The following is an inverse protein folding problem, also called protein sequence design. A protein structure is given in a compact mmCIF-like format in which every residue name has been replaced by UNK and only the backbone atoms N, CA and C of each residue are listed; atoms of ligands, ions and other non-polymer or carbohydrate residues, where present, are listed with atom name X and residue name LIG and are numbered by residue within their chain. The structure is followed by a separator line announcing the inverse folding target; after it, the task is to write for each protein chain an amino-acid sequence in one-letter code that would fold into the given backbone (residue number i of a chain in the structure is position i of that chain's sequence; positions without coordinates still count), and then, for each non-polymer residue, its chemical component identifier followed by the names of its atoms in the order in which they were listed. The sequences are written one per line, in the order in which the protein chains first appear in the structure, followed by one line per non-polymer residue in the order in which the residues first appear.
data_IF_079522674197
#
_entry.id   IF_079522674197
#
_cell.length_a   1.000
_cell.length_b   1.000
_cell.length_c   1.000
_cell.angle_alpha   90.00
_cell.angle_beta   90.00
_cell.angle_gamma   90.00
#
_symmetry.space_group_name_H-M   'P 1'
#
loop_
_entity.id
_entity.type
_entity.pdbx_description
1 polymer ?
#
# COMPACT_ATOMS: atom_id res chain seq x y z
N UNK A 1 -9.11 16.46 -0.10
CA UNK A 1 -8.35 15.87 -1.03
C UNK A 1 -7.94 14.98 -0.03
N UNK A 2 -7.02 15.37 1.35
CA UNK A 2 -7.10 14.33 2.75
C UNK A 2 -7.15 15.82 3.71
N UNK A 3 -8.24 15.71 4.31
CA UNK A 3 -8.72 16.89 5.59
C UNK A 3 -8.46 16.30 6.76
N UNK A 4 -7.34 16.65 7.59
CA UNK A 4 -7.36 16.29 8.90
C UNK A 4 -7.37 17.43 9.59
N UNK A 5 -8.34 18.57 8.95
CA UNK A 5 -8.29 19.80 9.83
C UNK A 5 -8.70 20.03 11.27
N UNK A 6 -9.30 18.80 11.58
CA UNK A 6 -10.49 18.53 13.01
C UNK A 6 -9.20 17.77 13.86
N UNK A 7 -8.93 16.55 13.16
CA UNK A 7 -8.26 15.74 14.00
C UNK A 7 -7.07 15.10 13.43
N UNK A 8 -5.79 15.38 13.42
CA UNK A 8 -4.15 15.10 13.00
C UNK A 8 -4.25 13.41 12.80
N UNK A 9 -5.14 13.09 14.28
CA UNK A 9 -4.64 11.21 14.67
C UNK A 9 -5.91 10.61 13.76
N UNK A 10 -6.77 10.74 13.54
CA UNK A 10 -7.79 10.78 12.72
C UNK A 10 -7.29 9.73 11.22
N UNK A 11 -6.36 10.15 10.32
CA UNK A 11 -5.66 9.54 9.51
C UNK A 11 -4.81 7.71 10.12
N UNK A 12 -4.55 7.23 11.17
CA UNK A 12 -4.26 6.33 12.02
C UNK A 12 -5.42 5.25 12.36
N UNK A 13 -6.19 5.76 12.44
CA UNK A 13 -7.63 5.72 12.82
C UNK A 13 -7.98 3.97 12.19
N UNK A 14 -7.72 2.80 12.31
CA UNK A 14 -8.15 1.82 11.93
C UNK A 14 -9.98 1.60 11.08
N UNK A 15 -10.27 1.16 10.48
CA UNK A 15 -11.69 1.06 10.06
C UNK A 15 -12.16 -0.32 9.70
N UNK A 16 -13.05 -1.05 10.55
CA UNK A 16 -12.95 -2.07 10.62
C UNK A 16 -13.95 -2.89 9.57
N UNK A 17 -14.57 -1.85 8.72
CA UNK A 17 -15.54 -2.18 7.58
C UNK A 17 -14.42 -1.55 6.57
N UNK A 18 -14.77 -2.12 5.40
CA UNK A 18 -13.99 -1.55 3.51
C UNK A 18 -14.67 -0.81 2.94
N UNK A 19 -15.40 0.08 2.75
CA UNK A 19 -16.21 0.60 1.87
C UNK A 19 -15.25 1.21 0.69
N UNK A 20 -14.55 1.14 0.85
CA UNK A 20 -13.95 1.76 -0.59
C UNK A 20 -12.67 1.18 -1.46
N UNK A 21 -12.30 0.32 -0.06
CA UNK A 21 -11.53 -0.67 -0.96
C UNK A 21 -12.09 -2.15 -1.26
N UNK A 22 -11.67 -2.91 -1.76
CA UNK A 22 -11.69 -4.47 -1.66
C UNK A 22 -9.83 -5.16 -1.71
N UNK A 23 -10.17 -6.19 -0.91
CA UNK A 23 -8.87 -6.83 -0.55
C UNK A 23 -8.59 -8.23 -1.19
N UNK A 24 -8.04 -8.70 -1.64
CA UNK A 24 -7.50 -10.23 -2.52
C UNK A 24 -6.84 -10.25 -1.74
N UNK A 25 -7.10 -11.94 -0.43
CA UNK A 25 -6.28 -12.73 0.01
C UNK A 25 -4.83 -13.57 -0.68
N UNK A 26 -4.03 -13.57 -0.27
CA UNK A 26 -2.55 -14.61 -0.77
C UNK A 26 -3.08 -15.92 -0.23
N UNK A 27 -2.70 -17.10 -0.64
CA UNK A 27 -3.05 -18.12 -1.13
C UNK A 27 -1.94 -18.67 0.35
N UNK A 28 -1.05 -17.98 0.80
CA UNK A 28 -0.28 -18.13 1.93
C UNK A 28 0.34 -16.65 2.09
N UNK A 29 0.98 -16.70 3.49
CA UNK A 29 1.60 -15.86 3.93
C UNK A 29 3.19 -16.29 3.65
N UNK A 30 3.73 -15.50 3.53
CA UNK A 30 5.62 -15.42 3.69
C UNK A 30 6.28 -14.15 4.00
N UNK A 31 7.32 -14.20 4.36
CA UNK A 31 8.30 -13.44 5.38
C UNK A 31 8.11 -12.01 4.45
N UNK A 32 8.20 -12.27 3.12
CA UNK A 32 8.35 -11.30 2.19
C UNK A 32 6.61 -11.45 1.80
N UNK A 33 5.75 -10.39 1.72
CA UNK A 33 4.32 -9.85 1.32
C UNK A 33 4.68 -8.63 0.12
N UNK A 34 4.14 -9.13 -1.32
CA UNK A 34 4.02 -8.25 -2.15
C UNK A 34 2.37 -7.43 -1.94
N UNK A 35 2.42 -6.31 -1.25
CA UNK A 35 0.97 -5.50 -1.28
C UNK A 35 1.07 -4.15 -2.38
N UNK A 36 -0.50 -4.93 -3.36
CA UNK A 36 -0.23 -3.94 -4.46
C UNK A 36 -1.65 -3.32 -4.30
N UNK A 37 -1.72 -1.82 -4.66
CA UNK A 37 -2.67 -0.84 -4.22
C UNK A 37 -2.79 -0.09 -5.37
N UNK A 38 -3.77 -0.49 -6.38
CA UNK A 38 -4.56 -0.10 -7.79
C UNK A 38 -6.03 0.73 -7.28
N UNK A 39 -5.32 1.73 -6.87
CA UNK A 39 -6.20 2.80 -6.46
C UNK A 39 -6.92 3.80 -7.95
N UNK A 40 -6.08 3.31 -8.59
CA UNK A 40 -6.29 3.89 -10.21
C UNK A 40 -6.33 2.86 -11.17
N UNK A 41 -7.06 3.88 -12.38
CA UNK A 41 -7.87 3.04 -13.47
C UNK A 41 -6.82 1.92 -14.29
N UNK A 42 -4.94 1.78 -13.97
CA UNK A 42 -4.42 1.26 -14.42
C UNK A 42 -3.78 0.06 -13.15
N UNK A 43 -4.41 -1.71 -13.79
CA UNK A 43 -3.86 -2.18 -12.57
C UNK A 43 -2.26 -2.71 -12.53
N UNK A 44 -1.80 -2.54 -11.62
CA UNK A 44 -0.40 -3.26 -11.64
C UNK A 44 -0.35 -4.10 -11.18
N UNK A 45 -1.18 -5.28 -10.54
CA UNK A 45 -1.14 -6.36 -9.99
C UNK A 45 -0.21 -7.75 -11.06
N UNK A 46 -0.72 -7.55 -12.57
CA UNK A 46 -0.14 -8.43 -13.50
C UNK A 46 1.21 -8.13 -13.59
N UNK A 47 1.64 -6.83 -13.37
CA UNK A 47 3.04 -6.52 -13.57
C UNK A 47 3.64 -6.60 -12.35
N UNK A 48 3.43 -6.68 -11.52
CA UNK A 48 4.10 -7.37 -10.22
C UNK A 48 4.25 -8.35 -9.90
N UNK A 49 3.21 -9.43 -10.34
CA UNK A 49 3.45 -10.56 -10.39
C UNK A 49 4.79 -11.04 -11.61
N UNK A 50 4.65 -10.29 -12.53
CA UNK A 50 5.73 -10.59 -13.61
C UNK A 50 7.42 -10.23 -12.78
N UNK A 51 7.37 -9.17 -12.61
CA UNK A 51 8.26 -8.85 -11.95
C UNK A 51 9.02 -9.58 -10.58
N UNK A 52 7.89 -10.13 -9.74
CA UNK A 52 8.40 -11.33 -8.56
C UNK A 52 9.02 -12.41 -9.27
N UNK A 53 8.29 -12.86 -10.56
CA UNK A 53 8.59 -14.44 -11.29
C UNK A 53 10.43 -13.93 -11.53
N UNK A 54 10.18 -12.60 -12.28
CA UNK A 54 11.50 -12.73 -13.22
C UNK A 54 12.81 -12.24 -12.40
N UNK A 55 12.69 -11.62 -11.01
CA UNK A 55 13.50 -11.69 -9.86
C UNK A 55 13.91 -13.05 -9.10
N UNK A 56 13.15 -13.78 -9.50
CA UNK A 56 12.82 -15.09 -8.55
C UNK A 56 12.68 -14.80 -7.10
N UNK A 57 11.90 -13.96 -7.20
CA UNK A 57 11.25 -13.57 -4.93
C UNK A 57 10.32 -14.39 -4.83
N UNK A 58 10.12 -14.89 -3.83
CA UNK A 58 9.34 -15.65 -2.95
C UNK A 58 8.22 -14.86 -1.93
N UNK A 59 7.48 -14.20 -2.90
CA UNK A 59 6.33 -12.96 -2.52
C UNK A 59 4.99 -13.57 -3.09
N UNK A 60 3.75 -13.76 -2.28
CA UNK A 60 2.90 -14.02 -2.06
C UNK A 60 2.34 -12.43 -2.94
N UNK A 61 1.27 -12.56 -3.48
CA UNK A 61 0.29 -10.99 -3.93
C UNK A 61 -0.69 -10.53 -3.22
N UNK A 62 -0.88 -9.64 -2.09
CA UNK A 62 -2.17 -8.94 -1.43
C UNK A 62 -2.38 -8.14 -2.41
N UNK A 63 -3.61 -7.84 -2.77
CA UNK A 63 -4.05 -6.83 -4.10
C UNK A 63 -5.65 -5.80 -3.24
N UNK A 64 -5.01 -5.10 -3.30
CA UNK A 64 -5.89 -4.14 -2.71
C UNK A 64 -6.49 -2.94 -3.98
N UNK A 65 -7.95 -3.27 -4.45
CA UNK A 65 -8.59 -2.36 -5.49
C UNK A 65 -9.72 -1.94 -5.03
N UNK A 66 -9.61 0.19 -5.19
CA UNK A 66 -10.86 0.86 -4.97
C UNK A 66 -12.05 0.24 -5.54
N UNK A 67 -13.05 0.62 -4.93
CA UNK A 67 -14.61 0.60 -5.49
C UNK A 67 -15.22 1.33 -6.73
N UNK A 68 -14.62 1.70 -7.24
CA UNK A 68 -15.21 3.27 -7.85
C UNK A 68 -14.97 3.02 -9.87
N UNK A 69 -14.46 1.58 -10.15
CA UNK A 69 -14.35 1.36 -11.62
C UNK A 69 -13.51 2.25 -12.00
N UNK A 70 -12.25 2.87 -11.28
CA UNK A 70 -12.00 4.30 -12.14
C UNK A 70 -11.37 5.05 -11.20
N UNK A 71 -11.36 6.38 -10.70
CA UNK A 71 -11.15 7.40 -10.11
C UNK A 71 -11.50 7.61 -8.99
N UNK A 72 -10.91 8.18 -7.89
CA UNK A 72 -11.86 8.28 -6.52
C UNK A 72 -12.78 9.10 -6.43
N UNK A 73 -13.93 9.71 -6.39
CA UNK A 73 -14.88 10.48 -6.54
C UNK A 73 -15.09 11.31 -5.12
N UNK A 74 -14.71 10.50 -4.00
CA UNK A 74 -15.03 11.39 -3.01
C UNK A 74 -14.23 12.72 -2.63
N UNK A 75 -14.69 13.62 -2.18
CA UNK A 75 -13.93 14.89 -1.58
C UNK A 75 -12.56 14.81 -0.42
N UNK A 76 -13.56 13.63 0.56
CA UNK A 76 -12.26 13.53 1.39
C UNK A 76 -12.02 11.89 1.56
N UNK A 77 -10.31 11.62 1.33
CA UNK A 77 -9.91 10.60 1.01
C UNK A 77 -9.05 9.87 1.87
N UNK A 78 -9.80 10.88 3.83
CA UNK A 78 -9.02 10.35 4.27
C UNK A 78 -9.69 8.97 4.82
N UNK A 79 -10.45 8.68 4.77
CA UNK A 79 -11.47 7.19 4.81
C UNK A 79 -10.81 6.41 3.85
N UNK A 80 -10.24 6.78 2.55
CA UNK A 80 -9.89 5.76 2.30
C UNK A 80 -8.01 4.92 2.48
N UNK A 81 -7.41 6.27 3.27
CA UNK A 81 -6.21 6.24 3.70
C UNK A 81 -6.51 5.26 4.99
N UNK A 82 -7.36 5.41 5.52
CA UNK A 82 -7.78 4.77 7.15
C UNK A 82 -7.89 3.08 6.66
N UNK A 83 -8.54 3.22 5.52
CA UNK A 83 -8.99 1.39 5.38
C UNK A 83 -7.50 1.24 4.57
N UNK A 84 -7.13 1.56 3.70
CA UNK A 84 -5.45 1.24 2.86
C UNK A 84 -4.89 0.66 4.49
N UNK A 85 -4.89 1.56 6.00
CA UNK A 85 -3.93 2.08 6.92
C UNK A 85 -4.37 0.31 7.58
N UNK A 86 -5.81 0.11 7.70
CA UNK A 86 -6.11 -1.06 8.27
C UNK A 86 -5.98 -2.54 7.74
N UNK A 87 -5.50 -2.22 6.35
CA UNK A 87 -4.68 -3.77 5.88
C UNK A 87 -3.44 -3.32 5.97
N UNK A 88 -2.47 -2.74 6.03
CA UNK A 88 -1.10 -2.62 6.60
C UNK A 88 -1.21 -3.20 8.21
N UNK A 89 -2.02 -2.69 8.82
CA UNK A 89 -2.00 -2.99 10.19
C UNK A 89 -2.41 -5.06 10.23
N UNK A 90 -3.35 -5.14 9.71
CA UNK A 90 -3.52 -6.48 9.35
C UNK A 90 -2.81 -7.38 9.05
N UNK A 91 -1.73 -6.65 8.17
CA UNK A 91 -0.93 -7.67 7.31
C UNK A 91 0.34 -7.83 8.91
N UNK A 92 0.83 -6.56 9.12
CA UNK A 92 1.59 -6.66 10.19
C UNK A 92 1.62 -7.08 11.40
N UNK A 93 0.29 -7.60 12.05
CA UNK A 93 -0.45 -8.58 13.22
C UNK A 93 0.04 -9.99 12.79
N UNK A 94 0.32 -10.14 11.84
CA UNK A 94 0.64 -11.82 10.98
C UNK A 94 1.94 -12.11 11.44
N UNK A 95 2.48 -13.10 12.07
CA UNK A 95 3.71 -13.32 12.59
C UNK A 95 4.57 -14.44 11.82
N UNK A 96 3.70 -14.25 10.67
CA UNK A 96 4.71 -14.89 9.58
C UNK A 96 5.41 -14.24 8.63
N UNK A 97 4.63 -12.50 8.66
CA UNK A 97 5.05 -11.67 7.75
C UNK A 97 6.30 -10.75 8.85
N UNK A 98 7.55 -10.52 8.10
CA UNK A 98 8.64 -9.32 8.27
C UNK A 98 8.72 -8.43 7.55
N UNK A 99 8.62 -8.30 6.30
CA UNK A 99 8.28 -7.01 5.22
C UNK A 99 7.08 -7.02 4.34
N UNK A 100 6.99 -5.83 4.14
CA UNK A 100 5.71 -5.17 3.16
C UNK A 100 6.37 -4.82 2.07
N UNK A 101 6.13 -5.67 0.98
CA UNK A 101 6.66 -4.93 -0.42
C UNK A 101 5.51 -4.06 -1.05
N UNK A 102 5.58 -2.76 -1.20
CA UNK A 102 4.89 -1.94 -1.66
C UNK A 102 4.63 -1.57 -2.98
N UNK A 103 3.91 -1.92 -3.86
CA UNK A 103 3.73 -1.40 -4.93
C UNK A 103 2.31 -0.70 -4.98
N UNK A 104 2.35 0.49 -6.23
CA UNK A 104 0.77 0.80 -6.42
C UNK A 104 0.92 1.83 -7.61
N UNK A 105 -0.41 1.69 -7.63
CA UNK A 105 -0.97 2.55 -8.94
C UNK A 105 -2.39 3.02 -8.45
N UNK A 106 -1.84 5.01 -8.10
CA UNK A 106 -2.80 5.23 -7.38
C UNK A 106 -2.31 6.77 -7.73
N UNK A 107 -3.26 8.00 -6.95
CA UNK A 107 -2.84 9.47 -6.87
C UNK A 107 -1.80 9.45 -6.43
N UNK A 108 -0.75 10.81 -6.37
CA UNK A 108 0.08 10.65 -5.77
C UNK A 108 -0.16 11.67 -4.16
N UNK A 109 -1.19 11.95 -4.00
CA UNK A 109 -1.57 12.77 -2.65
C UNK A 109 -2.55 11.57 -1.51
N UNK A 110 -2.55 10.89 -2.50
CA UNK A 110 -3.13 9.36 -1.88
C UNK A 110 -1.93 8.62 -1.25
N UNK A 111 -1.24 8.76 -2.04
CA UNK A 111 0.29 7.46 -1.23
C UNK A 111 0.87 8.61 -0.40
N UNK A 112 0.93 9.81 -0.38
CA UNK A 112 1.04 10.62 0.36
C UNK A 112 0.46 10.41 2.16
N UNK A 113 -0.66 10.47 1.56
CA UNK A 113 -1.55 10.26 3.03
C UNK A 113 -1.15 8.78 3.42
N UNK A 114 -1.00 7.52 2.47
CA UNK A 114 -0.76 6.23 3.37
C UNK A 114 0.52 6.66 3.75
N UNK A 115 1.59 7.00 3.34
CA UNK A 115 3.11 7.41 3.77
C UNK A 115 2.55 8.04 5.19
N UNK A 116 1.81 8.98 5.51
CA UNK A 116 1.71 9.89 6.69
C UNK A 116 1.09 8.95 7.59
N UNK A 117 0.17 8.04 7.41
CA UNK A 117 -0.22 6.82 8.32
C UNK A 117 0.65 6.17 9.19
N UNK A 118 1.32 5.57 8.00
CA UNK A 118 2.00 4.28 8.06
C UNK A 118 3.58 5.12 9.08
N UNK A 119 3.80 6.21 8.80
CA UNK A 119 5.17 6.95 9.20
C UNK A 119 6.18 6.04 9.08
N UNK A 120 7.16 5.44 10.03
CA UNK A 120 8.48 4.77 10.16
C UNK A 120 8.31 3.45 10.61
N UNK A 121 7.07 2.88 11.12
CA UNK A 121 7.14 1.50 12.51
C UNK A 121 6.93 0.63 11.82
N UNK A 122 6.44 0.64 10.67
CA UNK A 122 5.81 -0.63 9.65
C UNK A 122 6.56 -0.86 8.91
N UNK A 123 7.94 -2.31 8.82
CA UNK A 123 8.86 -2.37 7.64
C UNK A 123 8.29 -2.59 6.22
N UNK A 124 8.50 -1.52 5.63
CA UNK A 124 8.05 -1.37 4.32
C UNK A 124 8.92 -0.83 3.15
N UNK A 125 9.12 -1.69 2.35
CA UNK A 125 9.60 -0.94 1.16
C UNK A 125 9.26 -0.91 0.20
N UNK A 126 8.83 0.26 -0.58
CA UNK A 126 7.93 1.40 -1.61
C UNK A 126 9.26 0.61 -2.99
N UNK A 127 8.02 0.30 -3.98
CA UNK A 127 8.52 -0.02 -5.34
C UNK A 127 8.20 1.35 -6.09
N UNK A 128 8.53 1.85 -7.14
CA UNK A 128 8.28 2.99 -8.06
C UNK A 128 8.49 1.77 -9.15
N UNK A 129 7.55 2.42 -10.35
CA UNK A 129 7.91 1.78 -11.65
C UNK A 129 8.33 2.78 -12.62
N UNK A 130 9.30 2.26 -13.12
CA UNK A 130 9.80 3.33 -14.29
C UNK A 130 10.00 2.02 -16.01
N UNK A 131 9.72 3.20 -16.94
CA UNK A 131 9.44 2.59 -18.09
C UNK A 131 11.26 2.31 -18.82
N UNK A 132 11.64 2.89 -18.16
CA UNK A 132 13.40 2.37 -18.69
C UNK A 132 13.86 1.41 -17.93
N UNK A 133 14.36 0.24 -18.61
CA UNK A 133 15.32 -0.74 -18.21
C UNK A 133 14.89 -1.31 -17.29
N UNK A 134 14.21 -1.25 -16.43
CA UNK A 134 13.47 -2.27 -14.86
C UNK A 134 12.47 -1.80 -14.39
N UNK A 135 11.01 -3.03 -14.65
CA UNK A 135 9.80 -2.14 -14.23
C UNK A 135 9.75 -1.80 -12.96
N UNK A 136 10.24 -2.07 -12.17
CA UNK A 136 9.91 -2.09 -10.72
C UNK A 136 11.43 -1.88 -9.83
N UNK A 137 11.78 -0.81 -8.88
CA UNK A 137 13.01 -0.17 -8.05
C UNK A 137 12.42 -0.28 -7.01
N UNK A 138 13.28 -0.41 -5.99
CA UNK A 138 13.14 -0.18 -4.86
C UNK A 138 13.44 1.04 -4.45
N UNK A 139 12.86 2.14 -3.98
CA UNK A 139 12.72 3.87 -4.01
C UNK A 139 13.30 4.18 -2.20
N UNK A 140 12.46 3.51 -1.57
CA UNK A 140 12.37 4.07 -0.33
C UNK A 140 12.02 2.44 0.89
N UNK A 141 12.72 2.31 1.81
CA UNK A 141 12.34 1.89 3.10
C UNK A 141 12.45 2.42 4.17
N UNK A 142 10.58 2.13 4.48
CA UNK A 142 10.04 3.47 5.58
C UNK A 142 11.02 3.10 6.94
N UNK A 143 10.79 2.05 7.47
CA UNK A 143 12.00 1.71 8.74
C UNK A 143 13.49 2.15 8.44
N UNK A 144 13.81 1.89 7.50
CA UNK A 144 15.50 3.26 7.87
C UNK A 144 15.49 4.55 7.31
N UNK A 145 14.19 5.01 7.97
CA UNK A 145 14.33 6.72 7.44
C UNK A 145 14.20 7.07 9.10
N UNK A 146 15.50 7.03 8.95
CA UNK A 146 16.35 8.79 10.38
C UNK A 146 15.22 9.32 10.45
N UNK A 147 14.11 9.25 11.52
CA UNK A 147 13.42 10.09 12.68
C UNK A 147 14.60 11.55 12.71
N UNK A 148 14.10 12.50 12.03
CA UNK A 148 15.09 13.82 12.69
C UNK A 148 14.14 14.85 13.58
N UNK A 149 13.31 13.98 14.62
CA UNK A 149 12.46 14.38 15.50
C UNK A 149 13.17 13.55 16.43
#
# INVERSE_FOLDING_TARGET
VIDLRKNLRRIKQPLVEHKYITVSEPQRFTPDIALVLDMASHPARGDVKKYINQQGLDMEVVEVVNTYEGNLTEDDWTPVVQEIYSVFNQLQAKEEITTIHLFHSMPVALAFGVGMALGNFVPVTVYNWEASEKPYQPVLKLNELKSIL
#
